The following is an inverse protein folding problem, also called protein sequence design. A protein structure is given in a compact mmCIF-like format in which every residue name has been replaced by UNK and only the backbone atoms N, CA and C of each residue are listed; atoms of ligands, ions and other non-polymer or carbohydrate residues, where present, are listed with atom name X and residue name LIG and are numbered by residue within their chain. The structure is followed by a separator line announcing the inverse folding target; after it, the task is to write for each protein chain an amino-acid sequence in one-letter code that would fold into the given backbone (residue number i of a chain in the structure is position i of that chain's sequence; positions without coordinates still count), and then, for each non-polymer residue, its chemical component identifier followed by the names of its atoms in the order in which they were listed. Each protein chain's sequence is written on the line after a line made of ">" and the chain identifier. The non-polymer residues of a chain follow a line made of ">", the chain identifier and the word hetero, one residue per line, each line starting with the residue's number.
data_IF_876761788681
#
_entry.id   IF_876761788681
#
_cell.length_a   1.000
_cell.length_b   1.000
_cell.length_c   1.000
_cell.angle_alpha   90.00
_cell.angle_beta   90.00
_cell.angle_gamma   90.00
#
_symmetry.space_group_name_H-M   'P 1'
#
loop_
_entity.id
_entity.type
_entity.pdbx_description
1 polymer ?
#
# COMPACT_ATOMS: atom_id res chain seq x y z
N UNK A 1 -18.03 -27.08 -14.25
CA UNK A 1 -18.30 -26.82 -12.83
C UNK A 1 -17.72 -27.81 -11.52
N UNK A 2 -16.65 -27.07 -11.13
CA UNK A 2 -15.36 -27.76 -10.09
C UNK A 2 -15.69 -28.36 -9.03
N UNK A 3 -15.19 -29.46 -8.57
CA UNK A 3 -15.31 -29.96 -7.53
C UNK A 3 -15.24 -29.52 -6.49
N UNK A 4 -15.88 -29.19 -5.42
CA UNK A 4 -15.15 -28.75 -4.32
C UNK A 4 -15.20 -29.41 -3.25
N UNK A 5 -15.65 -30.87 -2.91
CA UNK A 5 -15.81 -31.55 -1.79
C UNK A 5 -14.77 -31.41 -0.82
N UNK A 6 -13.72 -30.69 -1.16
CA UNK A 6 -12.26 -31.39 -0.33
C UNK A 6 -11.52 -29.71 -0.75
N UNK A 7 -12.65 -28.47 -0.76
CA UNK A 7 -12.19 -26.92 -0.75
C UNK A 7 -11.72 -26.70 1.22
N UNK A 8 -10.52 -26.10 1.13
CA UNK A 8 -9.97 -25.59 2.61
C UNK A 8 -9.68 -24.19 2.96
N UNK A 9 -10.12 -23.19 3.32
CA UNK A 9 -9.51 -22.02 3.44
C UNK A 9 -7.96 -21.92 3.16
N UNK A 10 -7.75 -20.81 2.56
CA UNK A 10 -6.45 -20.74 2.07
C UNK A 10 -5.55 -19.95 3.04
N UNK A 11 -4.25 -20.00 3.43
CA UNK A 11 -3.25 -19.20 4.10
C UNK A 11 -3.62 -17.72 4.08
N UNK A 12 -3.22 -16.67 5.41
CA UNK A 12 -3.54 -15.82 5.52
C UNK A 12 -2.04 -15.18 4.19
N UNK A 13 -1.88 -14.02 3.81
CA UNK A 13 -0.82 -13.38 2.91
C UNK A 13 0.63 -13.21 4.61
N UNK A 14 1.32 -13.85 3.81
CA UNK A 14 2.67 -13.66 4.67
C UNK A 14 3.32 -12.05 4.89
N UNK A 15 3.94 -11.44 5.67
CA UNK A 15 4.60 -10.41 5.30
C UNK A 15 5.76 -9.94 5.64
N UNK A 16 6.26 -10.94 4.15
CA UNK A 16 7.22 -10.36 3.75
C UNK A 16 7.85 -10.19 2.20
N UNK A 17 8.81 -9.86 1.62
CA UNK A 17 9.29 -8.85 0.38
C UNK A 17 9.43 -10.16 -0.53
N UNK A 18 8.48 -9.89 -1.99
CA UNK A 18 8.31 -10.09 -3.04
C UNK A 18 9.45 -9.51 -4.05
N UNK A 19 10.25 -10.39 -4.74
CA UNK A 19 11.09 -9.87 -5.32
C UNK A 19 10.46 -9.93 -6.83
N UNK A 20 10.29 -9.26 -7.66
CA UNK A 20 9.93 -9.52 -9.21
C UNK A 20 10.80 -9.20 -10.00
N UNK A 21 10.75 -9.02 -11.57
CA UNK A 21 12.07 -8.90 -12.31
C UNK A 21 12.00 -7.48 -12.46
N UNK A 22 10.69 -6.40 -12.42
CA UNK A 22 11.16 -5.10 -12.17
C UNK A 22 10.77 -3.99 -11.54
N UNK A 23 9.98 -4.88 -9.97
CA UNK A 23 9.50 -4.05 -9.00
C UNK A 23 9.87 -5.26 -7.40
N UNK A 24 9.96 -4.65 -7.11
CA UNK A 24 10.12 -4.99 -5.28
C UNK A 24 8.87 -4.96 -4.45
N UNK A 25 8.16 -5.82 -3.79
CA UNK A 25 7.32 -4.93 -2.94
C UNK A 25 7.44 -5.35 -1.70
N UNK A 26 7.34 -4.73 -0.82
CA UNK A 26 7.97 -4.33 0.45
C UNK A 26 6.78 -4.41 1.38
N UNK A 27 6.65 -5.22 2.93
CA UNK A 27 5.70 -4.57 3.76
C UNK A 27 6.00 -3.05 4.18
N UNK A 28 4.66 -2.63 3.92
CA UNK A 28 5.07 -1.51 4.70
C UNK A 28 5.45 -0.50 6.14
N UNK A 29 6.11 -0.24 6.12
CA UNK A 29 7.05 0.35 7.51
C UNK A 29 7.31 2.05 7.18
N UNK A 30 6.71 2.20 8.19
CA UNK A 30 5.97 4.14 8.09
C UNK A 30 7.53 4.73 8.09
N UNK A 31 8.06 4.46 8.89
CA UNK A 31 9.72 4.73 9.12
C UNK A 31 10.65 4.46 8.31
N UNK A 32 10.65 3.47 7.47
CA UNK A 32 11.46 3.33 6.10
C UNK A 32 10.69 4.20 5.04
N UNK A 33 9.48 4.04 5.18
CA UNK A 33 9.05 4.11 3.50
C UNK A 33 8.29 5.08 3.23
N UNK A 34 8.28 5.92 4.85
CA UNK A 34 6.83 7.25 5.00
C UNK A 34 7.66 8.55 4.12
N UNK A 35 8.50 8.81 3.84
CA UNK A 35 8.91 9.89 3.35
C UNK A 35 9.12 9.80 1.88
N UNK A 36 9.32 9.02 1.13
CA UNK A 36 9.73 8.07 -0.79
C UNK A 36 8.20 7.88 -0.87
N UNK A 37 7.57 7.47 0.04
CA UNK A 37 5.70 7.41 -0.11
C UNK A 37 5.12 8.71 -0.34
N UNK A 38 5.25 9.61 0.60
CA UNK A 38 4.81 10.99 0.45
C UNK A 38 5.11 11.60 -0.55
N UNK A 39 6.24 11.60 -1.07
CA UNK A 39 6.82 11.97 -2.35
C UNK A 39 5.99 11.68 -3.53
N UNK A 40 5.61 10.36 -3.73
CA UNK A 40 4.58 10.03 -4.99
C UNK A 40 3.50 9.93 -4.74
N UNK A 41 3.38 10.25 -3.26
CA UNK A 41 1.75 10.83 -3.00
C UNK A 41 1.55 12.03 -3.54
N UNK A 42 2.32 13.31 -3.30
CA UNK A 42 2.10 14.53 -3.27
C UNK A 42 2.19 15.15 -4.78
N UNK A 43 2.23 14.53 -5.60
CA UNK A 43 2.84 14.96 -6.74
C UNK A 43 1.75 15.93 -7.68
N UNK A 44 2.28 16.61 -8.59
CA UNK A 44 2.11 17.73 -8.75
C UNK A 44 0.14 17.58 -9.26
N UNK A 45 0.06 16.42 -9.83
CA UNK A 45 -1.47 15.66 -10.81
C UNK A 45 -2.00 14.48 -9.65
N UNK A 46 -1.56 14.42 -7.95
CA UNK A 46 -2.03 13.64 -7.13
C UNK A 46 -3.75 13.91 -7.17
N UNK A 47 -4.03 14.83 -7.30
CA UNK A 47 -5.34 15.20 -6.86
C UNK A 47 -6.20 14.57 -7.95
N UNK A 48 -5.94 14.32 -9.19
CA UNK A 48 -6.28 12.96 -10.46
C UNK A 48 -6.10 11.91 -9.78
N UNK A 49 -5.16 11.62 -9.09
CA UNK A 49 -4.42 9.97 -8.86
C UNK A 49 -5.66 9.42 -8.12
N UNK A 50 -5.50 10.57 -7.36
CA UNK A 50 -6.47 10.14 -5.86
C UNK A 50 -8.04 10.67 -6.33
N UNK A 51 -8.79 10.84 -7.37
CA UNK A 51 -10.20 10.99 -7.41
C UNK A 51 -10.65 10.19 -7.41
N UNK A 52 -10.23 8.79 -7.42
CA UNK A 52 -11.56 7.79 -7.33
C UNK A 52 -10.97 6.65 -5.77
N UNK A 53 -9.86 7.38 -4.83
CA UNK A 53 -9.95 6.71 -4.32
C UNK A 53 -10.03 6.60 -2.54
N UNK A 54 -10.56 5.92 -1.54
CA UNK A 54 -11.17 6.34 -0.45
C UNK A 54 -9.96 7.71 0.72
N UNK A 55 -8.96 7.81 0.27
CA UNK A 55 -8.14 8.94 1.06
C UNK A 55 -8.43 9.45 -0.05
N UNK A 56 -7.74 10.72 0.33
CA UNK A 56 -7.24 12.54 -0.37
C UNK A 56 -5.95 12.17 -0.45
N UNK A 57 -4.46 12.74 -1.56
CA UNK A 57 -3.76 13.20 -1.34
C UNK A 57 -3.22 14.20 0.08
N UNK A 58 -1.93 13.62 0.12
CA UNK A 58 -1.32 14.49 1.49
C UNK A 58 -1.05 15.69 1.38
N UNK A 59 -1.53 16.56 2.32
CA UNK A 59 -1.05 18.44 2.17
C UNK A 59 0.47 18.31 2.62
N UNK A 60 0.47 17.72 3.64
CA UNK A 60 2.05 17.85 4.28
C UNK A 60 2.23 16.25 5.05
N UNK A 61 3.85 15.90 4.99
CA UNK A 61 4.54 15.51 5.29
C UNK A 61 3.84 14.24 6.79
N UNK A 62 3.64 15.69 7.62
CA UNK A 62 2.94 15.25 8.93
C UNK A 62 1.66 14.47 9.06
N UNK A 63 0.72 15.23 8.35
CA UNK A 63 -0.48 14.87 8.32
C UNK A 63 -0.69 13.79 7.66
N UNK A 64 0.36 13.34 6.31
CA UNK A 64 0.50 11.82 6.07
C UNK A 64 0.31 10.88 7.24
N UNK A 65 1.07 10.89 8.37
CA UNK A 65 1.97 9.98 9.52
C UNK A 65 0.85 8.94 10.61
N UNK A 66 -0.63 9.93 10.34
CA UNK A 66 -1.48 8.90 10.86
C UNK A 66 -2.25 7.33 9.99
N UNK A 67 -1.95 8.38 8.75
CA UNK A 67 -2.36 7.03 7.51
C UNK A 67 -1.49 6.01 7.61
N UNK A 68 -0.15 6.17 7.59
CA UNK A 68 0.98 5.44 7.24
C UNK A 68 0.78 4.72 8.82
N UNK A 69 1.11 4.73 9.66
CA UNK A 69 0.96 4.35 10.99
C UNK A 69 -0.33 2.93 11.24
N UNK A 70 -1.56 3.40 10.50
CA UNK A 70 -2.30 2.89 10.49
C UNK A 70 -2.30 1.53 9.50
N UNK A 71 -1.63 1.88 8.01
CA UNK A 71 -1.22 0.89 6.80
C UNK A 71 -0.41 0.39 6.87
N UNK A 72 0.84 0.63 7.88
CA UNK A 72 1.74 -0.34 8.48
C UNK A 72 1.65 -1.21 8.79
#
# INVERSE_FOLDING_TARGET
>A
MDDLKHWTPRPAPARAPIEGRYVRLEPLDSSRHGDGLFAASSVADAQDRFRWLGEYPPQSRTDFQPWLDRAS
#
